data_IF_324970711438
#
_entry.id   IF_324970711438
#
_cell.length_a   1.000
_cell.length_b   1.000
_cell.length_c   1.000
_cell.angle_alpha   90.00
_cell.angle_beta   90.00
_cell.angle_gamma   90.00
#
_symmetry.space_group_name_H-M   'P 1'
#
loop_
_entity.id
_entity.type
_entity.pdbx_description
1 polymer ?
#
# COMPACT_ATOMS: atom_id res chain seq x y z
N UNK A 1 2.73 -1.99 -25.82
CA UNK A 1 2.61 -3.25 -25.22
C UNK A 1 4.30 -4.16 -25.41
N UNK A 2 4.89 -3.75 -26.42
CA UNK A 2 6.37 -4.48 -25.80
C UNK A 2 7.03 -3.39 -25.38
N UNK A 3 7.01 -2.43 -24.72
CA UNK A 3 8.27 -1.33 -23.39
C UNK A 3 7.86 -2.51 -22.00
N UNK A 4 6.51 -2.77 -21.87
CA UNK A 4 6.36 -3.79 -20.73
C UNK A 4 6.78 -4.80 -20.35
N UNK A 5 7.05 -5.80 -21.27
CA UNK A 5 7.49 -6.88 -21.40
C UNK A 5 9.71 -6.94 -21.64
N UNK A 6 9.99 -5.79 -21.72
CA UNK A 6 11.42 -5.30 -21.43
C UNK A 6 11.74 -5.15 -20.33
N UNK A 7 10.82 -4.35 -19.41
CA UNK A 7 10.87 -4.22 -18.16
C UNK A 7 11.21 -5.49 -17.45
N UNK A 8 10.31 -6.58 -17.42
CA UNK A 8 9.91 -7.82 -16.94
C UNK A 8 11.58 -8.61 -17.89
N UNK A 9 11.51 -8.58 -18.81
CA UNK A 9 13.31 -9.01 -19.33
C UNK A 9 14.43 -8.83 -18.48
N UNK A 10 14.57 -7.30 -18.43
CA UNK A 10 15.48 -6.93 -17.99
C UNK A 10 15.80 -7.65 -15.89
N UNK A 11 14.82 -7.47 -15.45
CA UNK A 11 14.35 -7.87 -14.56
C UNK A 11 14.67 -9.24 -14.39
N UNK A 12 14.19 -10.68 -15.47
CA UNK A 12 15.06 -11.80 -15.49
C UNK A 12 16.55 -12.23 -16.18
N UNK A 13 16.81 -11.43 -16.97
CA UNK A 13 18.32 -11.84 -17.17
C UNK A 13 19.31 -10.90 -16.25
N UNK A 14 18.82 -9.84 -15.40
CA UNK A 14 19.84 -9.29 -14.20
C UNK A 14 20.61 -10.62 -13.48
N UNK A 15 19.48 -11.57 -12.79
CA UNK A 15 19.97 -12.73 -11.85
C UNK A 15 20.74 -13.79 -12.61
N UNK A 16 20.36 -13.84 -14.04
CA UNK A 16 20.99 -15.32 -14.80
C UNK A 16 22.01 -14.57 -15.49
N UNK A 17 23.30 -13.56 -15.45
CA UNK A 17 24.50 -13.36 -15.90
C UNK A 17 25.45 -13.37 -14.67
N UNK A 18 24.69 -13.22 -13.50
CA UNK A 18 25.36 -13.83 -12.54
C UNK A 18 25.71 -14.97 -12.13
N UNK A 19 25.76 -16.33 -12.79
CA UNK A 19 26.37 -17.11 -12.70
C UNK A 19 27.14 -17.75 -13.27
N UNK A 20 28.05 -17.33 -13.84
CA UNK A 20 29.32 -17.72 -14.92
C UNK A 20 30.59 -16.98 -14.64
N UNK A 21 30.85 -16.84 -13.28
CA UNK A 21 32.31 -16.47 -13.07
C UNK A 21 32.74 -18.20 -11.72
N UNK A 22 34.51 -18.44 -12.06
CA UNK A 22 34.78 -19.41 -11.24
C UNK A 22 34.98 -19.47 -9.82
N UNK A 23 35.14 -20.24 -9.08
CA UNK A 23 35.29 -20.67 -7.78
C UNK A 23 36.30 -20.10 -6.87
N UNK A 24 36.35 -18.59 -6.09
CA UNK A 24 37.14 -17.92 -5.31
C UNK A 24 36.30 -17.35 -4.72
N UNK A 25 35.29 -16.71 -4.67
CA UNK A 25 34.68 -15.42 -4.54
C UNK A 25 33.39 -15.33 -3.59
N UNK A 26 32.87 -16.49 -3.16
CA UNK A 26 31.82 -16.79 -2.43
C UNK A 26 30.99 -15.98 -1.24
N UNK A 27 31.99 -15.25 -0.58
CA UNK A 27 31.49 -14.63 0.65
C UNK A 27 31.46 -12.85 -0.16
N UNK A 28 32.07 -12.66 -1.30
CA UNK A 28 32.09 -11.11 -1.95
C UNK A 28 31.13 -11.40 -2.95
N UNK A 29 30.37 -11.87 -3.38
CA UNK A 29 29.51 -11.96 -4.62
C UNK A 29 27.99 -12.34 -3.75
N UNK A 30 28.12 -12.50 -2.40
CA UNK A 30 27.01 -12.90 -1.37
C UNK A 30 26.65 -11.77 -0.72
N UNK A 31 27.13 -10.78 -0.34
CA UNK A 31 27.40 -9.66 0.21
C UNK A 31 26.83 -8.15 -1.17
N UNK A 32 28.00 -8.35 -2.29
CA UNK A 32 27.53 -7.48 -3.34
C UNK A 32 26.17 -7.74 -3.85
N UNK A 33 25.28 -8.76 -3.84
CA UNK A 33 24.04 -9.23 -4.22
C UNK A 33 23.01 -8.94 -3.35
N UNK A 34 23.26 -9.20 -2.14
CA UNK A 34 22.72 -8.43 -1.10
C UNK A 34 22.68 -7.38 -1.00
N UNK A 35 23.58 -6.19 -1.68
CA UNK A 35 23.51 -4.97 -1.97
C UNK A 35 22.68 -4.33 -2.79
N UNK A 36 22.70 -4.82 -3.75
CA UNK A 36 21.44 -4.83 -4.87
C UNK A 36 20.70 -4.83 -4.63
N UNK A 37 20.31 -6.57 -4.13
CA UNK A 37 19.17 -6.80 -3.59
C UNK A 37 18.08 -5.26 -2.81
N UNK A 38 19.06 -4.87 -1.76
CA UNK A 38 18.35 -3.67 -0.97
C UNK A 38 18.27 -2.82 -1.69
N UNK A 39 18.83 -2.18 -2.86
CA UNK A 39 18.76 -1.16 -3.60
C UNK A 39 17.65 -0.80 -4.67
N UNK A 40 17.34 -2.17 -4.90
CA UNK A 40 16.35 -2.66 -5.77
C UNK A 40 15.18 -2.50 -4.62
N UNK A 41 14.82 -2.95 -3.87
CA UNK A 41 13.75 -3.28 -3.03
C UNK A 41 13.45 -1.92 -2.72
N UNK A 42 14.66 -0.35 -2.18
CA UNK A 42 14.30 0.80 -1.73
C UNK A 42 13.87 1.58 -2.90
N UNK A 43 14.00 1.42 -4.06
CA UNK A 43 13.74 1.58 -5.72
C UNK A 43 12.33 1.66 -6.05
N UNK A 44 11.94 0.25 -6.03
CA UNK A 44 10.97 0.06 -6.14
C UNK A 44 9.76 0.06 -5.07
N UNK A 45 10.05 0.36 -3.56
CA UNK A 45 9.33 0.52 -2.68
C UNK A 45 9.07 2.15 -2.92
N UNK A 46 10.02 2.64 -3.28
CA UNK A 46 10.11 4.48 -2.96
C UNK A 46 9.03 4.57 -4.57
N UNK A 47 9.17 4.33 -5.85
CA UNK A 47 8.08 4.13 -6.93
C UNK A 47 6.73 3.52 -6.42
N UNK A 48 6.47 2.80 -5.98
CA UNK A 48 5.11 2.33 -5.15
C UNK A 48 4.52 3.33 -4.22
N UNK A 49 5.69 3.41 -3.35
CA UNK A 49 4.97 4.96 -2.43
C UNK A 49 4.40 6.22 -3.35
N UNK A 50 5.56 6.21 -4.07
CA UNK A 50 4.65 7.47 -4.39
C UNK A 50 3.88 7.75 -5.57
N UNK A 51 3.31 6.38 -6.33
CA UNK A 51 2.38 6.07 -7.11
C UNK A 51 1.10 6.57 -6.39
N UNK A 52 1.37 5.10 -4.97
CA UNK A 52 0.61 5.60 -4.59
C UNK A 52 -0.38 6.71 -3.76
N UNK A 53 0.81 7.47 -2.97
CA UNK A 53 0.50 8.73 -2.59
C UNK A 53 -0.04 9.98 -3.29
N UNK A 54 0.50 10.16 -4.97
CA UNK A 54 -0.42 10.50 -6.30
C UNK A 54 -1.48 10.36 -6.35
N UNK A 55 -1.68 9.21 -6.68
CA UNK A 55 -2.83 8.61 -6.99
C UNK A 55 -4.11 8.39 -6.11
N UNK A 56 -3.28 8.83 -4.54
CA UNK A 56 -4.88 8.80 -3.67
C UNK A 56 -5.02 10.13 -3.45
N UNK A 57 -4.07 11.13 -3.31
CA UNK A 57 -4.68 12.41 -3.64
C UNK A 57 -4.68 12.76 -5.03
N UNK A 58 -4.78 12.43 -6.28
CA UNK A 58 -5.57 12.80 -7.26
C UNK A 58 -6.77 12.07 -7.06
N UNK A 59 -7.40 11.07 -6.67
CA UNK A 59 -8.76 10.87 -6.14
C UNK A 59 -9.55 11.65 -5.45
N UNK A 60 -8.84 11.68 -4.01
CA UNK A 60 -9.35 12.92 -3.39
C UNK A 60 -9.70 14.21 -3.73
N UNK A 61 -8.96 14.84 -4.78
CA UNK A 61 -9.35 15.99 -5.49
C UNK A 61 -10.19 15.51 -6.80
N UNK A 62 -10.58 14.59 -7.17
CA UNK A 62 -11.59 14.88 -7.90
C UNK A 62 -12.55 14.55 -7.50
N UNK A 63 -12.97 14.00 -5.99
CA UNK A 63 -14.12 13.87 -5.06
C UNK A 63 -14.13 14.99 -4.88
N UNK A 64 -13.15 16.51 -4.47
CA UNK A 64 -13.37 17.39 -3.67
C UNK A 64 -13.94 18.44 -5.10
N UNK A 65 -13.57 18.32 -6.17
CA UNK A 65 -14.01 18.89 -7.73
C UNK A 65 -15.15 18.38 -7.86
N UNK A 66 -15.46 17.67 -8.06
CA UNK A 66 -16.35 17.27 -9.10
C UNK A 66 -18.00 17.30 -8.17
N UNK A 67 -18.97 18.13 -7.89
CA UNK A 67 -20.42 18.29 -7.41
C UNK A 67 -20.84 17.28 -8.60
N UNK A 68 -21.76 15.71 -8.01
CA UNK A 68 -22.24 15.17 -8.91
C UNK A 68 -22.27 13.89 -9.85
N UNK A 69 -20.93 13.43 -10.10
CA UNK A 69 -20.65 12.49 -10.63
C UNK A 69 -21.06 10.72 -10.05
N UNK A 70 -20.75 11.21 -8.64
CA UNK A 70 -20.65 9.81 -8.07
C UNK A 70 -21.58 9.75 -6.22
N UNK A 71 -22.40 8.63 -5.91
CA UNK A 71 -23.27 8.95 -5.00
C UNK A 71 -22.63 9.13 -3.46
N UNK A 72 -23.32 9.91 -3.07
CA UNK A 72 -22.50 10.30 -1.71
C UNK A 72 -21.86 8.79 -0.65
N UNK A 73 -22.71 7.65 -0.70
CA UNK A 73 -22.05 7.13 0.00
C UNK A 73 -20.21 6.11 -0.62
N UNK A 74 -21.08 6.41 -2.07
CA UNK A 74 -19.68 5.89 -2.54
C UNK A 74 -17.94 6.61 -2.23
N UNK A 75 -18.39 8.31 -2.21
CA UNK A 75 -17.19 8.80 -2.11
C UNK A 75 -17.04 8.93 -0.96
N UNK A 76 -18.01 8.55 0.44
CA UNK A 76 -17.72 8.22 1.96
C UNK A 76 -16.77 7.15 1.74
N UNK A 77 -17.20 5.54 1.16
CA UNK A 77 -16.05 4.72 1.39
C UNK A 77 -14.88 5.02 0.76
N UNK A 78 -14.84 5.00 -0.78
CA UNK A 78 -13.49 5.40 -1.15
C UNK A 78 -12.58 6.53 -0.14
N UNK A 79 -13.35 7.61 0.66
CA UNK A 79 -12.59 8.49 0.97
C UNK A 79 -11.66 7.41 2.17
N UNK A 80 -12.57 6.69 2.61
CA UNK A 80 -11.85 5.45 3.82
C UNK A 80 -10.90 5.11 3.49
N UNK A 81 -10.68 4.34 2.68
CA UNK A 81 -10.01 3.69 1.41
C UNK A 81 -8.75 4.57 1.61
N UNK A 82 -8.88 6.11 0.89
CA UNK A 82 -7.43 6.66 1.01
C UNK A 82 -6.64 7.05 2.05
N UNK A 83 -7.47 7.21 3.38
CA UNK A 83 -7.17 7.28 4.74
C UNK A 83 -6.64 6.43 5.11
N UNK A 84 -7.34 5.01 4.95
CA UNK A 84 -6.32 3.46 4.57
C UNK A 84 -4.89 3.90 4.36
N UNK A 85 -5.25 3.85 3.28
CA UNK A 85 -3.66 4.18 2.18
C UNK A 85 -2.60 5.02 3.01
N UNK A 86 -2.68 5.72 3.29
CA UNK A 86 -2.14 6.52 4.02
C UNK A 86 -1.81 6.40 5.55
N UNK A 87 -2.71 6.03 6.18
CA UNK A 87 -2.28 5.03 7.76
C UNK A 87 -1.63 4.17 7.36
N UNK A 88 -1.46 3.40 6.41
CA UNK A 88 -0.73 1.96 5.91
C UNK A 88 0.90 2.45 5.13
N UNK A 89 0.91 3.90 4.81
CA UNK A 89 1.74 4.27 4.32
C UNK A 89 3.20 4.71 5.05
N UNK A 90 2.38 4.96 6.33
CA UNK A 90 3.33 5.65 7.62
C UNK A 90 4.42 5.02 8.24
N UNK A 91 3.80 3.46 8.19
CA UNK A 91 4.71 2.48 8.89
C UNK A 91 5.87 2.19 8.36
N UNK A 92 5.32 1.83 7.22
CA UNK A 92 5.75 1.66 6.25
C UNK A 92 7.11 2.20 5.36
N UNK A 93 7.32 3.67 5.45
CA UNK A 93 7.94 4.78 5.09
C UNK A 93 8.63 4.38 6.54
N UNK A 94 8.69 5.13 7.61
CA UNK A 94 9.39 4.65 8.64
C UNK A 94 10.50 3.48 9.03
N UNK A 95 9.68 1.98 8.48
CA UNK A 95 10.33 1.22 8.88
C UNK A 95 11.75 1.15 7.53
N UNK A 96 11.13 1.59 6.37
CA UNK A 96 12.40 1.43 5.35
C UNK A 96 13.35 2.47 5.96
N UNK A 97 13.15 4.14 5.85
CA UNK A 97 13.35 4.66 6.12
C UNK A 97 14.88 4.37 7.54
N UNK A 98 14.39 3.77 8.07
CA UNK A 98 15.32 3.08 9.95
C UNK A 98 16.31 1.99 9.48
N UNK A 99 15.35 0.83 8.59
CA UNK A 99 16.11 0.20 7.92
C UNK A 99 17.58 0.78 6.70
N UNK A 100 16.98 1.57 6.37
CA UNK A 100 18.44 2.37 5.14
C UNK A 100 19.33 3.08 6.17
N UNK A 101 18.82 3.56 7.11
CA UNK A 101 19.60 4.73 8.23
C UNK A 101 20.33 3.67 9.10
N UNK A 102 20.37 2.69 8.75
CA UNK A 102 20.84 1.42 10.25
C UNK A 102 22.52 1.47 10.32
N UNK A 103 22.59 2.51 10.75
CA UNK A 103 23.98 2.77 11.58
C UNK A 103 24.08 1.61 12.88
N UNK A 104 25.01 0.76 13.82
CA UNK A 104 24.28 0.25 14.86
C UNK A 104 23.66 1.13 15.65
N UNK A 105 24.24 2.20 16.01
CA UNK A 105 23.60 2.76 17.10
C UNK A 105 22.15 3.36 17.21
N UNK A 106 21.30 3.14 15.84
CA UNK A 106 19.94 3.42 15.77
C UNK A 106 19.45 2.22 16.46
N UNK A 107 19.83 0.90 15.96
CA UNK A 107 18.92 -0.16 16.57
C UNK A 107 19.16 -0.12 18.52
N UNK A 108 19.91 0.48 18.72
CA UNK A 108 19.12 0.80 20.32
C UNK A 108 18.41 1.12 20.66
N UNK A 109 18.18 2.26 19.86
CA UNK A 109 17.13 3.41 20.06
C UNK A 109 15.69 3.61 19.83
N UNK A 110 15.43 2.61 18.64
CA UNK A 110 14.08 2.22 18.65
C UNK A 110 13.31 1.00 19.75
N UNK A 111 12.45 1.83 20.19
CA UNK A 111 12.11 0.96 21.40
C UNK A 111 11.17 -0.35 20.66
N UNK A 112 11.57 -1.38 20.79
CA UNK A 112 10.32 -2.23 20.73
C UNK A 112 9.06 -2.12 20.70
N UNK A 113 8.41 -0.97 21.10
CA UNK A 113 7.23 -0.75 21.03
C UNK A 113 6.86 0.13 20.14
N UNK A 114 7.33 0.98 19.48
CA UNK A 114 7.63 1.74 18.13
C UNK A 114 7.32 0.27 17.02
N UNK A 115 8.07 -0.79 17.00
CA UNK A 115 7.80 -1.54 16.12
C UNK A 115 6.71 -2.23 15.81
N UNK A 116 6.29 -2.64 17.28
CA UNK A 116 4.79 -3.35 17.78
C UNK A 116 3.69 -2.36 17.05
N UNK A 117 3.94 -0.91 17.36
CA UNK A 117 3.21 0.11 17.13
C UNK A 117 2.79 0.00 15.34
N UNK A 118 3.65 0.36 14.90
CA UNK A 118 3.68 0.58 13.48
C UNK A 118 3.22 -1.01 12.99
N UNK A 119 3.46 -2.30 13.03
CA UNK A 119 3.29 -3.33 12.53
C UNK A 119 1.53 -3.52 13.10
N UNK A 120 1.38 -3.30 14.10
CA UNK A 120 0.00 -3.35 14.61
C UNK A 120 -0.71 -2.29 13.41
N UNK A 121 -0.47 -1.04 13.37
CA UNK A 121 -0.79 -0.19 12.35
C UNK A 121 -1.52 -0.57 11.07
N UNK A 122 -0.20 -0.98 10.62
CA UNK A 122 0.25 -1.34 9.09
C UNK A 122 -1.42 -3.00 9.31
N UNK A 123 -0.63 -3.26 9.66
CA UNK A 123 -1.74 -5.12 10.38
C UNK A 123 -3.75 -4.16 9.66
N UNK A 124 -3.38 -3.35 10.57
CA UNK A 124 -4.76 -2.92 10.81
C UNK A 124 -5.54 -2.20 9.80
N UNK A 125 -5.16 -1.47 9.69
CA UNK A 125 -4.68 -0.47 8.39
C UNK A 125 -5.56 -1.89 7.02
N UNK A 126 -4.44 -2.84 6.43
CA UNK A 126 -4.49 -3.31 5.95
C UNK A 126 -6.08 -4.23 5.94
N UNK A 127 -6.56 -4.81 6.90
CA UNK A 127 -7.79 -5.36 7.09
C UNK A 127 -8.78 -4.55 7.04
N UNK A 128 -8.76 -2.96 7.65
CA UNK A 128 -10.00 -2.00 7.43
C UNK A 128 -9.69 -1.79 5.59
N UNK A 129 -8.73 -1.50 4.97
CA UNK A 129 -8.66 -1.52 3.72
C UNK A 129 -9.65 -2.62 2.44
N UNK A 130 -9.60 -3.66 3.39
CA UNK A 130 -9.75 -4.75 2.87
C UNK A 130 -11.62 -5.40 3.02
N UNK A 131 -12.21 -4.86 3.74
CA UNK A 131 -13.34 -4.69 4.35
C UNK A 131 -13.83 -3.61 3.64
N UNK A 132 -13.14 -2.12 3.74
CA UNK A 132 -14.33 -0.93 2.72
C UNK A 132 -13.81 -1.12 1.33
N UNK A 133 -13.36 -2.25 1.30
CA UNK A 133 -12.96 -2.67 -0.54
C UNK A 133 -14.48 -3.80 -0.83
N UNK A 134 -14.55 -4.49 -0.35
CA UNK A 134 -15.67 -4.63 -0.30
C UNK A 134 -16.96 -4.40 -0.28
N UNK A 135 -16.89 -3.09 1.06
CA UNK A 135 -17.96 -2.51 0.57
C UNK A 135 -18.43 -1.94 0.05
N UNK A 136 -17.28 -1.23 -0.74
CA UNK A 136 -17.30 -0.76 -2.21
C UNK A 136 -17.67 -1.23 -2.84
N UNK A 137 -17.78 -2.57 -3.10
CA UNK A 137 -17.82 -3.63 -4.48
C UNK A 137 -19.73 -4.19 -3.87
N UNK A 138 -19.40 -3.74 -3.09
CA UNK A 138 -20.97 -4.07 -2.39
C UNK A 138 -22.06 -3.29 -2.80
N UNK A 139 -21.51 -2.10 -2.12
CA UNK A 139 -22.29 -0.63 -2.63
C UNK A 139 -22.33 -0.14 -4.49
N UNK A 140 -21.50 -0.73 -5.32
CA UNK A 140 -21.18 -0.64 -7.05
C UNK A 140 -22.60 -1.86 -7.26
N UNK A 141 -22.73 -3.19 -6.55
CA UNK A 141 -23.56 -4.32 -6.89
C UNK A 141 -24.86 -4.11 -6.84
N UNK A 142 -25.33 -3.43 -5.18
CA UNK A 142 -26.64 -2.91 -5.46
C UNK A 142 -26.78 -2.07 -6.24
N UNK A 143 -26.14 -0.63 -6.46
CA UNK A 143 -26.66 0.24 -7.38
C UNK A 143 -26.58 0.06 -8.60
N UNK A 144 -26.10 -1.27 -9.31
CA UNK A 144 -26.28 -1.65 -10.47
C UNK A 144 -27.55 -2.56 -10.70
N UNK A 145 -27.68 -3.88 -9.94
CA UNK A 145 -28.49 -4.62 -9.54
C UNK A 145 -29.38 -4.54 -8.98
N UNK A 146 -29.71 -4.16 -8.08
CA UNK A 146 -30.88 -4.16 -6.68
C UNK A 146 -30.62 -2.24 -6.14
N UNK A 147 -31.68 -0.91 -7.13
CA UNK A 147 -31.40 -0.06 -7.00
C UNK A 147 -32.67 0.46 -5.81
N UNK A 148 -33.41 -0.89 -5.71
CA UNK A 148 -34.35 -0.75 -4.16
C UNK A 148 -33.87 -0.29 -3.10
N UNK A 149 -32.41 -1.54 -2.61
CA UNK A 149 -31.58 -1.73 -1.66
C UNK A 149 -30.46 -0.64 -0.97
N UNK A 150 -30.73 0.48 -2.25
CA UNK A 150 -29.59 1.57 -2.15
C UNK A 150 -30.08 2.46 -1.04
N UNK A 151 -31.41 2.51 -0.19
CA UNK A 151 -31.69 3.36 0.80
C UNK A 151 -30.77 2.83 2.10
N UNK A 152 -30.17 1.57 2.22
CA UNK A 152 -29.16 1.00 2.89
C UNK A 152 -27.92 1.77 3.18
N UNK A 153 -27.26 2.15 1.73
CA UNK A 153 -26.46 3.10 2.06
C UNK A 153 -26.74 4.99 2.38
N UNK A 154 -27.85 5.07 2.18
CA UNK A 154 -28.19 6.44 2.81
C UNK A 154 -29.00 6.72 4.19
N UNK A 155 -29.28 5.28 4.95
CA UNK A 155 -29.79 4.99 5.91
C UNK A 155 -28.18 5.15 7.28
N UNK A 156 -29.06 6.28 8.38
CA UNK A 156 -27.92 5.71 9.82
C UNK A 156 -27.04 4.79 9.77
N UNK A 157 -27.49 3.33 9.37
CA UNK A 157 -27.02 1.55 9.52
C UNK A 157 -25.68 2.02 8.58
N UNK A 158 -25.53 2.83 7.95
CA UNK A 158 -24.06 2.50 6.54
C UNK A 158 -23.03 3.64 7.75
N UNK A 159 -23.55 4.06 8.00
CA UNK A 159 -22.51 4.84 9.03
C UNK A 159 -22.01 4.19 10.31
N UNK A 160 -22.98 3.64 11.02
CA UNK A 160 -22.53 2.88 12.08
C UNK A 160 -21.76 1.59 11.60
N UNK A 161 -22.09 1.27 10.15
CA UNK A 161 -20.90 0.15 10.21
C UNK A 161 -19.63 0.31 9.56
N UNK A 162 -19.84 1.55 8.94
CA UNK A 162 -17.94 2.35 9.17
C UNK A 162 -17.64 2.55 10.45
N UNK A 163 -18.05 3.25 11.68
CA UNK A 163 -17.51 3.15 12.67
C UNK A 163 -17.41 1.75 13.14
N UNK A 164 -17.90 0.64 13.25
CA UNK A 164 -17.80 -0.54 13.60
C UNK A 164 -16.39 -1.10 13.08
N UNK A 165 -16.47 -1.17 12.01
CA UNK A 165 -15.16 -1.28 10.89
C UNK A 165 -13.89 -0.23 11.53
N UNK A 166 -14.03 0.76 11.79
CA UNK A 166 -13.40 1.24 12.55
C UNK A 166 -12.93 0.91 13.97
N UNK A 167 -13.53 0.55 14.48
CA UNK A 167 -13.29 -0.67 15.77
C UNK A 167 -12.83 -1.48 16.36
N UNK A 168 -12.99 -2.32 15.19
CA UNK A 168 -12.65 -4.35 15.14
C UNK A 168 -11.14 -4.23 14.74
#
# INVERSE_FOLDING_TARGET
MAHSYCIIALFLILPSNCHAQNTTNVFDIRDECNTVEKYVAVVLFSLLLLYGIVSNILLMVIFCSHDNLYSHSFVLIASQIIVCSFLNFTPQVTIVVLKILRNKNFEEQISTWIYRIFSAMSTFSFFVSLHLTFLLAVNRLIATSFPKFNSFFKSMKFYFLLISLWLS
#
